data_IF_773389599543
#
_entry.id   IF_773389599543
#
_cell.length_a   1.000
_cell.length_b   1.000
_cell.length_c   1.000
_cell.angle_alpha   90.00
_cell.angle_beta   90.00
_cell.angle_gamma   90.00
#
_symmetry.space_group_name_H-M   'P 1'
#
loop_
_entity.id
_entity.type
_entity.pdbx_description
1 polymer ?
#
# COMPACT_ATOMS: atom_id res chain seq x y z
N UNK A 1 -18.63 7.01 0.12
CA UNK A 1 -18.40 6.22 1.29
C UNK A 1 -18.13 6.65 3.07
N UNK A 2 -17.31 8.06 3.03
CA UNK A 2 -17.04 9.04 3.89
C UNK A 2 -18.33 9.92 4.70
N UNK A 3 -18.79 10.19 3.85
CA UNK A 3 -20.40 11.58 4.14
C UNK A 3 -19.41 12.78 4.11
N UNK A 4 -18.41 12.75 3.98
CA UNK A 4 -17.21 14.01 4.40
C UNK A 4 -16.50 14.27 5.39
N UNK A 5 -16.45 13.24 5.94
CA UNK A 5 -15.71 12.76 7.55
C UNK A 5 -14.20 13.18 7.10
N UNK A 6 -14.04 12.58 5.75
CA UNK A 6 -12.33 12.71 5.97
C UNK A 6 -11.81 13.01 4.19
N UNK A 7 -11.23 14.44 3.89
CA UNK A 7 -10.65 14.79 2.91
C UNK A 7 -9.62 13.94 2.37
N UNK A 8 -9.66 13.28 1.65
CA UNK A 8 -8.32 12.20 0.90
C UNK A 8 -8.18 12.65 -0.47
N UNK A 9 -8.32 13.96 -1.13
CA UNK A 9 -7.84 14.15 -2.53
C UNK A 9 -7.75 13.59 -3.30
N UNK A 10 -6.42 12.19 -3.14
CA UNK A 10 -6.22 11.56 -4.09
C UNK A 10 -7.34 10.57 -4.54
N UNK A 11 -7.63 10.15 -3.30
CA UNK A 11 -8.85 8.92 -3.83
C UNK A 11 -10.07 9.71 -4.40
N UNK A 12 -10.58 10.79 -3.98
CA UNK A 12 -11.63 11.58 -4.34
C UNK A 12 -11.96 11.98 -5.82
N UNK A 13 -10.49 11.87 -6.34
CA UNK A 13 -10.45 12.37 -7.59
C UNK A 13 -10.73 11.50 -8.44
N UNK A 14 -10.20 10.11 -8.40
CA UNK A 14 -10.23 8.83 -8.96
C UNK A 14 -11.78 8.54 -9.30
N UNK A 15 -12.49 8.34 -8.05
CA UNK A 15 -14.15 8.27 -7.92
C UNK A 15 -14.88 9.32 -8.91
N UNK A 16 -14.11 10.66 -9.52
CA UNK A 16 -14.72 11.05 -10.37
C UNK A 16 -14.49 10.66 -11.29
N UNK A 17 -13.78 10.26 -12.07
CA UNK A 17 -13.33 9.81 -13.31
C UNK A 17 -14.09 7.95 -13.75
N UNK A 18 -14.22 7.68 -12.42
CA UNK A 18 -15.01 6.04 -12.82
C UNK A 18 -16.10 6.36 -13.42
N UNK A 19 -16.46 7.34 -12.81
CA UNK A 19 -18.35 8.07 -13.10
C UNK A 19 -17.82 8.21 -14.53
N UNK A 20 -16.98 8.66 -15.33
CA UNK A 20 -17.29 9.28 -16.78
C UNK A 20 -16.70 8.22 -17.62
N UNK A 21 -16.14 6.96 -17.34
CA UNK A 21 -15.30 5.94 -17.82
C UNK A 21 -17.09 5.14 -17.80
N UNK A 22 -17.76 5.31 -16.50
CA UNK A 22 -19.14 4.11 -16.62
C UNK A 22 -19.63 4.97 -18.28
N UNK A 23 -20.12 6.04 -17.88
CA UNK A 23 -21.34 6.50 -18.80
C UNK A 23 -20.42 6.98 -20.46
N UNK A 24 -19.31 6.86 -20.77
CA UNK A 24 -18.83 6.43 -21.64
C UNK A 24 -18.71 5.48 -22.95
N UNK A 25 -19.89 4.66 -22.17
CA UNK A 25 -20.87 3.37 -23.75
C UNK A 25 -19.39 2.66 -24.40
N UNK A 26 -18.23 2.55 -23.69
CA UNK A 26 -17.45 1.80 -23.72
C UNK A 26 -17.89 -0.07 -23.93
N UNK A 27 -17.23 -0.71 -24.71
CA UNK A 27 -18.10 -2.12 -24.90
C UNK A 27 -17.23 -2.95 -23.52
N UNK A 28 -15.97 -2.69 -23.53
CA UNK A 28 -15.31 -3.21 -22.53
C UNK A 28 -14.52 -1.87 -21.54
N UNK A 29 -14.77 -1.79 -20.40
CA UNK A 29 -14.08 -1.17 -19.42
C UNK A 29 -13.83 -2.03 -18.19
N UNK A 30 -12.28 -1.78 -17.71
CA UNK A 30 -11.83 -1.88 -16.25
C UNK A 30 -11.18 -1.34 -15.54
N UNK A 31 -11.56 -0.85 -14.09
CA UNK A 31 -10.33 -0.07 -13.42
C UNK A 31 -9.93 -0.83 -12.23
N UNK A 32 -8.55 -0.98 -12.58
CA UNK A 32 -7.23 -1.27 -12.01
C UNK A 32 -6.38 -0.70 -10.93
N UNK A 33 -6.64 -1.46 -9.76
CA UNK A 33 -6.17 -0.68 -8.49
C UNK A 33 -5.09 -0.94 -7.86
N UNK A 34 -3.79 0.08 -8.10
CA UNK A 34 -2.74 -0.05 -7.19
C UNK A 34 -2.57 0.24 -6.11
N UNK A 35 -1.48 -0.89 -5.48
CA UNK A 35 -1.65 -1.12 -4.20
C UNK A 35 -0.89 0.16 -3.29
N UNK A 36 -0.73 0.16 -1.77
CA UNK A 36 0.29 0.64 -1.18
C UNK A 36 2.04 -0.15 -1.93
N UNK A 37 2.92 0.48 -2.19
CA UNK A 37 3.78 -0.18 -2.36
C UNK A 37 4.74 -0.96 -1.72
N UNK A 38 5.46 -1.60 -2.24
CA UNK A 38 6.60 -2.10 -1.10
C UNK A 38 7.67 -0.99 -1.98
N UNK A 39 7.80 -0.90 -2.79
CA UNK A 39 8.69 0.47 -3.07
C UNK A 39 8.68 1.51 -1.69
N UNK A 40 7.96 1.69 -1.61
CA UNK A 40 7.29 3.00 -0.64
C UNK A 40 8.38 3.22 0.44
N UNK A 41 8.52 1.60 1.39
CA UNK A 41 9.18 1.00 2.23
C UNK A 41 10.97 1.41 2.22
N UNK A 42 11.26 1.25 0.71
CA UNK A 42 12.45 1.25 0.50
C UNK A 42 12.98 2.72 0.29
N UNK A 43 11.61 3.93 -0.35
CA UNK A 43 11.69 4.70 -0.34
C UNK A 43 11.03 6.02 -0.09
N UNK A 44 10.27 6.47 -0.35
CA UNK A 44 9.54 8.01 0.29
C UNK A 44 9.29 7.78 1.22
N UNK A 45 9.11 6.37 2.17
CA UNK A 45 8.63 5.93 3.10
C UNK A 45 9.59 4.77 3.88
N UNK A 46 10.74 5.54 3.47
CA UNK A 46 12.43 4.49 4.07
C UNK A 46 12.55 5.06 5.42
N UNK A 47 12.71 3.87 6.80
CA UNK A 47 12.60 4.32 7.94
C UNK A 47 13.76 5.08 8.04
N UNK A 48 13.82 6.07 8.99
CA UNK A 48 14.29 7.05 9.26
C UNK A 48 14.66 7.03 11.18
N UNK A 49 16.19 7.74 11.10
CA UNK A 49 16.93 7.62 12.69
C UNK A 49 15.63 8.64 13.38
N UNK A 50 15.32 7.75 14.39
CA UNK A 50 14.33 8.62 15.28
C UNK A 50 15.15 9.50 16.59
N UNK A 51 14.50 10.06 17.32
CA UNK A 51 15.00 10.85 18.12
C UNK A 51 15.85 10.32 19.25
N UNK A 52 15.38 8.83 19.67
CA UNK A 52 16.50 8.00 20.36
C UNK A 52 17.36 6.82 19.85
N UNK A 53 17.79 7.41 19.13
CA UNK A 53 18.94 6.76 18.09
C UNK A 53 18.22 5.55 17.58
N UNK A 54 17.05 5.05 17.59
CA UNK A 54 16.80 3.57 16.99
C UNK A 54 16.41 4.47 15.05
N UNK A 55 16.28 3.07 14.15
CA UNK A 55 16.09 3.53 13.14
C UNK A 55 14.81 2.92 12.79
N UNK A 56 13.60 3.25 12.23
CA UNK A 56 12.23 3.40 12.07
C UNK A 56 11.07 4.22 12.01
N UNK A 57 10.31 3.65 12.13
CA UNK A 57 8.42 4.96 11.54
C UNK A 57 8.44 5.65 12.68
N UNK A 58 7.96 6.41 12.49
CA UNK A 58 7.12 7.40 13.45
C UNK A 58 5.99 7.97 12.81
N UNK A 59 4.17 7.27 12.89
CA UNK A 59 3.47 7.17 12.25
C UNK A 59 2.11 7.55 12.61
N UNK A 60 1.38 8.36 12.08
CA UNK A 60 -0.14 8.50 13.09
C UNK A 60 -1.07 7.39 12.51
N UNK A 61 -0.72 6.22 12.96
CA UNK A 61 -1.48 5.17 12.89
C UNK A 61 -0.60 3.97 13.82
N UNK A 62 -2.27 3.35 13.74
CA UNK A 62 -2.35 2.16 15.10
C UNK A 62 -1.50 0.79 14.44
N UNK A 63 -0.41 0.25 14.81
CA UNK A 63 0.27 -0.60 13.91
C UNK A 63 -0.17 -2.08 14.29
N UNK A 64 -1.06 -2.15 15.42
CA UNK A 64 -1.62 -3.84 15.24
C UNK A 64 -2.93 -3.72 14.41
N UNK A 65 -3.45 -2.46 13.36
CA UNK A 65 -4.90 -2.93 12.79
C UNK A 65 -4.03 -3.41 11.28
N UNK A 66 -4.47 -4.35 10.80
CA UNK A 66 -4.32 -4.68 9.49
C UNK A 66 -5.55 -3.74 8.49
N UNK A 67 -4.32 -3.43 7.98
CA UNK A 67 -5.35 -1.88 6.96
C UNK A 67 -4.88 -1.54 5.68
N UNK A 68 -3.70 -2.12 5.38
CA UNK A 68 -2.65 -1.70 4.47
C UNK A 68 -2.81 -3.10 3.20
N UNK A 69 -3.68 -2.74 2.28
CA UNK A 69 -3.37 -3.30 0.70
C UNK A 69 -2.05 -3.33 0.25
N UNK A 70 -0.80 -4.01 0.21
CA UNK A 70 0.62 -3.77 -0.29
C UNK A 70 0.71 -4.81 -1.60
N UNK A 71 1.48 -4.22 -2.38
CA UNK A 71 1.81 -4.97 -3.75
C UNK A 71 3.21 -4.51 -4.35
N UNK A 72 3.62 -5.57 -5.12
CA UNK A 72 4.90 -4.86 -5.95
C UNK A 72 4.25 -4.04 -7.21
N UNK A 73 4.13 -3.14 -7.40
CA UNK A 73 4.23 -2.16 -8.82
C UNK A 73 4.77 -2.23 -9.71
N UNK A 74 5.87 -3.57 -9.75
CA UNK A 74 5.94 -3.71 -11.01
C UNK A 74 5.00 -5.01 -11.54
N UNK A 75 3.81 -5.51 -10.71
CA UNK A 75 3.44 -6.69 -11.45
C UNK A 75 1.86 -6.28 -11.49
N UNK A 76 1.52 -5.12 -11.75
CA UNK A 76 0.74 -4.30 -12.17
C UNK A 76 0.01 -4.54 -13.55
N UNK A 77 1.50 -4.54 -14.54
CA UNK A 77 1.31 -5.30 -15.49
C UNK A 77 0.79 -6.53 -16.18
N UNK A 78 0.67 -7.14 -15.15
CA UNK A 78 0.09 -8.57 -15.13
C UNK A 78 -1.30 -8.44 -15.29
N UNK A 79 -1.74 -7.84 -14.23
CA UNK A 79 -3.50 -7.49 -14.10
C UNK A 79 -3.63 -6.71 -15.58
N UNK A 80 -3.25 -6.02 -16.00
CA UNK A 80 -3.54 -5.00 -17.07
C UNK A 80 -3.20 -6.14 -18.26
N UNK A 81 -2.39 -7.06 -18.47
CA UNK A 81 -2.56 -7.89 -19.70
C UNK A 81 -3.47 -8.62 -19.50
N UNK A 82 -4.01 -9.64 -18.46
CA UNK A 82 -4.99 -10.38 -17.94
C UNK A 82 -6.73 -9.60 -17.85
N UNK A 83 -6.20 -8.73 -18.07
CA UNK A 83 -8.12 -8.13 -18.56
C UNK A 83 -7.91 -7.74 -20.20
N UNK A 84 -6.91 -7.70 -20.62
CA UNK A 84 -7.22 -7.19 -22.14
C UNK A 84 -7.04 -9.04 -22.83
N UNK A 85 -6.43 -9.98 -22.36
CA UNK A 85 -7.02 -11.04 -22.57
C UNK A 85 -7.83 -12.07 -21.97
N UNK A 86 -8.92 -11.80 -21.07
CA UNK A 86 -9.95 -11.86 -20.67
C UNK A 86 -10.93 -11.21 -20.36
N UNK A 87 -11.68 -9.92 -21.53
CA UNK A 87 -12.25 -8.76 -21.20
C UNK A 87 -13.46 -9.36 -20.55
N UNK A 88 -14.53 -10.58 -21.14
CA UNK A 88 -15.79 -11.20 -20.90
C UNK A 88 -15.31 -11.55 -19.29
N UNK A 89 -14.10 -11.67 -18.75
CA UNK A 89 -14.41 -11.59 -17.42
C UNK A 89 -14.05 -10.28 -16.09
N UNK A 90 -12.75 -9.65 -17.12
CA UNK A 90 -12.53 -8.47 -16.72
C UNK A 90 -13.29 -7.46 -16.67
N UNK A 91 -14.00 -7.08 -17.44
CA UNK A 91 -14.69 -6.23 -18.62
C UNK A 91 -16.27 -5.66 -17.63
N UNK A 92 -16.74 -4.82 -18.32
CA UNK A 92 -18.55 -4.32 -17.36
C UNK A 92 -18.09 -3.42 -15.88
N UNK A 93 -16.91 -2.70 -16.02
CA UNK A 93 -16.46 -1.96 -14.94
C UNK A 93 -15.84 -2.78 -13.73
N UNK A 94 -15.79 -3.69 -13.49
CA UNK A 94 -14.50 -4.87 -12.25
C UNK A 94 -13.52 -3.48 -12.29
N UNK A 95 -13.24 -4.16 -10.39
CA UNK A 95 -12.37 -3.54 -10.02
C UNK A 95 -11.21 -4.19 -10.01
N UNK A 96 -10.12 -4.49 -10.26
CA UNK A 96 -9.33 -5.33 -9.92
C UNK A 96 -7.58 -5.03 -9.76
N UNK A 97 -7.76 -5.28 -7.93
CA UNK A 97 -6.95 -4.66 -6.76
C UNK A 97 -5.67 -5.71 -7.19
N UNK A 98 -4.36 -4.80 -7.08
CA UNK A 98 -2.95 -5.51 -7.08
C UNK A 98 -2.48 -5.57 -5.46
N UNK A 99 -2.73 -6.74 -4.91
CA UNK A 99 -3.09 -7.22 -3.54
C UNK A 99 -2.22 -7.99 -3.41
N UNK A 100 -0.61 -8.30 -2.93
CA UNK A 100 0.44 -9.71 -2.64
C UNK A 100 -0.01 -9.66 -0.87
N UNK A 101 -0.03 -8.54 -0.50
CA UNK A 101 -0.32 -8.86 1.24
C UNK A 101 -1.29 -7.51 1.56
N UNK A 102 -2.17 -8.21 3.18
CA UNK A 102 -3.36 -6.87 3.94
C UNK A 102 -2.19 -7.14 5.42
N UNK A 103 -1.14 -6.04 5.49
CA UNK A 103 -0.42 -5.99 6.47
C UNK A 103 -0.84 -4.34 7.47
N UNK A 104 -0.61 -5.09 8.87
CA UNK A 104 -0.05 -4.07 9.94
C UNK A 104 0.73 -3.68 9.95
N UNK A 105 0.91 -2.04 10.40
CA UNK A 105 2.52 -2.20 10.85
C UNK A 105 3.57 -2.82 11.17
N UNK A 106 2.90 -3.21 12.52
CA UNK A 106 3.72 -4.40 12.95
C UNK A 106 4.66 -5.72 12.19
N UNK A 107 3.12 -6.35 11.42
CA UNK A 107 3.93 -7.09 10.53
C UNK A 107 4.70 -6.82 9.60
N UNK A 108 5.02 -5.50 9.20
CA UNK A 108 5.72 -5.54 8.06
C UNK A 108 7.29 -5.00 8.93
N UNK A 109 7.22 -4.40 9.93
CA UNK A 109 8.11 -4.36 10.75
C UNK A 109 8.93 -5.37 11.23
N UNK A 110 8.45 -6.68 11.81
CA UNK A 110 8.40 -7.81 12.28
C UNK A 110 9.28 -8.54 11.01
N UNK A 111 8.58 -8.38 9.76
CA UNK A 111 8.82 -9.40 8.35
C UNK A 111 10.52 -8.69 8.30
N UNK A 112 10.51 -7.60 8.24
CA UNK A 112 12.31 -6.90 8.12
C UNK A 112 12.92 -7.26 9.48
N UNK A 113 12.39 -7.55 10.40
CA UNK A 113 13.03 -7.42 11.58
C UNK A 113 13.97 -8.76 11.55
N UNK A 114 12.92 -9.63 11.01
CA UNK A 114 13.24 -11.36 10.62
C UNK A 114 14.39 -11.36 9.77
N UNK A 115 14.08 -10.62 8.48
CA UNK A 115 15.38 -10.79 7.75
C UNK A 115 16.79 -9.94 8.37
N UNK A 116 16.71 -9.70 9.38
CA UNK A 116 17.96 -9.16 10.08
C UNK A 116 18.42 -7.66 9.98
N UNK A 117 17.14 -7.21 9.98
CA UNK A 117 17.01 -5.89 10.36
C UNK A 117 16.62 -5.48 11.75
N UNK A 118 16.72 -3.79 12.15
CA UNK A 118 16.65 -3.91 13.62
C UNK A 118 15.73 -2.58 13.26
N UNK A 119 14.63 -2.77 13.23
CA UNK A 119 13.36 -1.56 12.71
C UNK A 119 12.73 -1.13 13.99
N UNK A 120 12.27 0.00 14.66
CA UNK A 120 11.27 0.30 15.54
C UNK A 120 9.99 0.79 14.82
N UNK A 121 8.64 0.76 15.34
CA UNK A 121 7.28 1.96 14.77
C UNK A 121 7.27 2.23 16.26
N UNK A 122 6.82 3.94 16.17
CA UNK A 122 6.18 4.78 17.08
C UNK A 122 4.98 5.03 16.96
N UNK A 123 3.79 4.51 17.13
CA UNK A 123 3.03 5.74 17.53
C UNK A 123 2.49 7.06 17.86
N UNK A 124 2.49 8.42 16.42
CA UNK A 124 2.67 9.55 17.02
C UNK A 124 1.30 10.06 17.01
N UNK A 125 0.48 11.07 18.01
CA UNK A 125 -0.95 11.31 17.47
C UNK A 125 -1.00 12.36 15.96
N UNK A 126 -2.32 11.63 15.62
CA UNK A 126 -2.37 12.79 14.44
C UNK A 126 -2.26 14.14 14.27
N UNK A 127 -2.70 14.67 15.07
CA UNK A 127 -2.45 16.87 15.38
C UNK A 127 -1.10 16.82 15.46
N UNK A 128 0.17 16.36 16.19
CA UNK A 128 1.32 16.02 16.17
C UNK A 128 2.16 15.95 15.15
N UNK A 129 1.72 14.63 14.06
CA UNK A 129 2.11 14.10 12.89
C UNK A 129 1.60 15.31 12.03
N UNK A 130 0.01 15.86 12.03
CA UNK A 130 -0.20 17.25 10.70
C UNK A 130 0.31 18.25 11.21
N UNK A 131 0.72 18.50 11.51
CA UNK A 131 1.74 20.31 11.87
C UNK A 131 3.49 19.60 11.34
N UNK A 132 3.95 18.55 10.93
CA UNK A 132 5.27 18.18 10.85
C UNK A 132 5.84 18.55 9.44
N UNK A 133 5.45 18.09 8.20
CA UNK A 133 5.69 18.71 7.20
C UNK A 133 4.45 19.20 6.13
N UNK A 134 4.24 20.40 5.16
CA UNK A 134 3.72 20.39 3.73
C UNK A 134 3.03 18.79 3.43
N UNK A 135 1.69 18.69 3.55
CA UNK A 135 1.37 17.04 3.29
C UNK A 135 0.79 16.39 4.25
N UNK A 136 1.90 16.70 5.68
CA UNK A 136 1.30 15.38 6.62
C UNK A 136 -0.05 15.63 7.01
N UNK A 137 -0.76 16.38 7.04
CA UNK A 137 -2.41 16.95 7.12
C UNK A 137 -3.22 15.45 6.28
N UNK A 138 -2.39 15.93 5.11
CA UNK A 138 -3.16 14.56 4.03
C UNK A 138 -2.97 13.29 4.37
N UNK A 139 -1.85 12.63 4.81
CA UNK A 139 -1.15 11.96 5.26
C UNK A 139 -1.96 11.22 6.56
N UNK A 140 -2.03 12.24 7.55
CA UNK A 140 -2.62 12.13 8.68
C UNK A 140 -4.17 11.50 8.11
N UNK A 141 -4.95 12.50 7.57
CA UNK A 141 -6.25 12.05 7.15
C UNK A 141 -6.42 10.93 6.69
N UNK A 142 -5.68 10.23 5.91
CA UNK A 142 -5.69 9.14 5.15
C UNK A 142 -5.38 8.00 5.70
N UNK A 143 -4.48 8.15 6.86
CA UNK A 143 -4.58 6.43 7.77
C UNK A 143 -5.41 6.61 8.82
N UNK A 144 -6.28 7.68 9.14
CA UNK A 144 -7.63 7.79 10.11
C UNK A 144 -8.78 6.86 8.84
N UNK A 145 -8.21 7.40 7.57
CA UNK A 145 -9.63 6.28 7.47
C UNK A 145 -9.12 4.96 6.74
N UNK A 146 -7.78 4.65 6.81
CA UNK A 146 -7.38 3.39 6.75
C UNK A 146 -7.63 2.73 7.77
N UNK A 147 -8.27 3.20 8.97
CA UNK A 147 -8.23 2.74 10.21
C UNK A 147 -9.50 2.21 10.65
N UNK A 148 -10.49 2.83 10.04
CA UNK A 148 -11.94 3.26 9.80
C UNK A 148 -12.39 2.27 9.27
N UNK A 149 -11.49 1.95 7.17
CA UNK A 149 -12.03 1.27 6.31
C UNK A 149 -11.23 0.33 5.65
N UNK A 150 -9.92 0.45 6.02
CA UNK A 150 -8.50 -0.28 5.83
C UNK A 150 -8.56 0.50 4.18
N UNK A 151 -7.19 0.44 3.45
CA UNK A 151 -6.92 0.81 2.16
C UNK A 151 -7.90 0.95 1.10
N UNK A 152 -8.35 -0.85 0.91
CA UNK A 152 -9.33 -0.99 -0.27
C UNK A 152 -10.73 -0.92 0.13
N UNK A 153 -11.09 -0.46 0.94
CA UNK A 153 -12.72 -0.63 2.34
C UNK A 153 -12.88 -2.02 2.57
N UNK A 154 -13.76 -2.36 3.37
CA UNK A 154 -13.90 -3.39 4.41
C UNK A 154 -14.33 -4.77 3.73
N UNK A 155 -14.56 -4.83 2.20
CA UNK A 155 -14.97 -5.58 1.42
C UNK A 155 -14.27 -5.55 0.29
N UNK A 156 -13.42 -6.68 0.29
CA UNK A 156 -12.22 -6.38 -1.12
C UNK A 156 -11.50 -7.93 -1.33
N UNK A 157 -12.43 -8.88 -0.82
CA UNK A 157 -11.68 -9.99 -0.99
C UNK A 157 -12.01 -10.83 -2.55
N UNK A 158 -13.42 -10.49 -2.90
CA UNK A 158 -13.42 -10.88 -4.07
C UNK A 158 -13.45 -10.55 -5.17
N UNK A 159 -12.77 -8.90 -4.95
CA UNK A 159 -12.10 -8.07 -6.07
C UNK A 159 -11.03 -8.60 -6.21
N UNK A 160 -10.21 -9.11 -5.29
CA UNK A 160 -8.57 -9.28 -4.96
C UNK A 160 -8.63 -10.97 -5.52
N UNK A 161 -9.53 -11.60 -5.08
CA UNK A 161 -9.46 -13.09 -6.12
C UNK A 161 -10.00 -13.14 -7.45
N UNK A 162 -10.71 -11.92 -8.06
CA UNK A 162 -11.02 -11.91 -9.14
C UNK A 162 -9.86 -11.25 -9.99
N UNK A 163 -8.68 -10.29 -9.73
CA UNK A 163 -7.92 -9.70 -10.15
C UNK A 163 -6.57 -10.81 -10.10
N UNK A 164 -6.71 -11.82 -9.01
CA UNK A 164 -5.77 -12.34 -9.09
C UNK A 164 -5.92 -14.03 -10.11
N UNK A 165 -7.00 -14.26 -10.20
CA UNK A 165 -7.80 -15.43 -11.48
C UNK A 165 -7.38 -14.45 -13.34
N UNK A 166 -7.91 -13.18 -13.29
CA UNK A 166 -7.40 -12.57 -14.31
C UNK A 166 -6.17 -12.11 -14.70
N UNK A 167 -5.39 -11.78 -13.73
CA UNK A 167 -3.71 -11.97 -13.72
C UNK A 167 -3.33 -13.36 -14.13
N UNK A 168 -3.97 -14.74 -13.60
CA UNK A 168 -3.58 -15.78 -14.03
C UNK A 168 -2.32 -16.07 -12.88
N UNK A 169 -2.29 -15.49 -12.00
CA UNK A 169 -1.23 -15.95 -10.95
C UNK A 169 -1.56 -14.88 -9.61
N UNK A 170 -1.05 -15.59 -8.46
CA UNK A 170 -0.70 -14.87 -6.65
C UNK A 170 0.42 -13.60 -7.35
N UNK A 171 0.14 -12.09 -6.76
CA UNK A 171 1.20 -11.86 -6.63
C UNK A 171 2.33 -11.95 -5.51
N UNK A 172 3.10 -11.24 -5.72
CA UNK A 172 4.27 -11.30 -4.75
C UNK A 172 4.52 -11.18 -3.18
N UNK A 173 4.29 -11.87 -2.33
CA UNK A 173 4.42 -11.40 -1.13
C UNK A 173 5.63 -10.72 -0.66
N UNK A 174 4.95 -9.87 0.23
CA UNK A 174 5.88 -8.89 1.21
C UNK A 174 7.09 -9.10 1.22
N UNK A 175 7.35 -10.54 2.34
CA UNK A 175 8.29 -11.02 2.41
C UNK A 175 9.42 -11.60 1.51
N UNK A 176 9.22 -11.78 0.68
CA UNK A 176 9.87 -12.21 -0.45
C UNK A 176 10.50 -11.69 -1.67
N UNK A 177 9.16 -10.59 -1.44
CA UNK A 177 10.23 -9.37 -2.27
C UNK A 177 10.90 -8.32 -1.27
N UNK A 178 11.08 -8.28 -0.25
CA UNK A 178 11.49 -7.44 0.97
C UNK A 178 12.94 -8.18 1.22
N UNK A 179 13.10 -9.29 0.86
CA UNK A 179 13.99 -10.57 1.15
C UNK A 179 15.16 -9.88 0.04
N UNK A 180 14.74 -10.03 -0.95
CA UNK A 180 15.37 -9.73 -2.56
C UNK A 180 15.93 -8.02 -3.26
N UNK A 181 15.20 -7.20 -2.17
CA UNK A 181 14.85 -5.54 -3.07
C UNK A 181 15.15 -4.88 -1.84
N UNK A 182 14.67 -4.92 -0.70
CA UNK A 182 14.82 -4.40 0.37
C UNK A 182 16.00 -4.02 0.91
N UNK A 183 16.49 -2.99 1.47
CA UNK A 183 18.32 -2.38 1.02
C UNK A 183 18.87 -2.82 2.34
N UNK A 184 19.85 -3.60 2.53
CA UNK A 184 20.25 -4.72 3.76
C UNK A 184 20.82 -3.24 4.79
N UNK A 185 20.64 -3.09 6.07
CA UNK A 185 21.24 -2.41 6.70
C UNK A 185 22.60 -2.84 6.46
N UNK A 186 23.59 -1.88 6.23
CA UNK A 186 25.17 -2.13 6.45
C UNK A 186 25.70 -2.45 7.92
N UNK A 187 25.59 -3.29 8.38
CA UNK A 187 26.51 -3.13 9.98
C UNK A 187 27.85 -2.44 9.99
N UNK A 188 27.97 -1.25 10.81
CA UNK A 188 28.92 -0.44 11.54
C UNK A 188 30.20 -0.86 11.45
N UNK A 189 29.95 -2.81 11.94
CA UNK A 189 31.22 -3.18 11.75
C UNK A 189 31.60 -4.32 11.06
N UNK A 190 31.17 -3.98 9.44
CA UNK A 190 31.68 -4.66 8.50
C UNK A 190 32.44 -3.11 7.80
N UNK A 191 33.34 -2.04 7.92
CA UNK A 191 33.85 -1.07 7.41
C UNK A 191 35.51 -1.16 8.37
N UNK A 192 35.79 -2.03 9.29
CA UNK A 192 37.20 -1.97 10.24
C UNK A 192 38.23 -2.92 9.36
N UNK A 193 38.10 -3.42 8.62
CA UNK A 193 38.97 -4.01 7.81
C UNK A 193 39.15 -4.02 6.10
N UNK A 194 39.58 -2.72 5.86
CA UNK A 194 40.52 -2.30 4.75
C UNK A 194 41.31 -1.49 4.80
#
# INVERSE_FOLDING_TARGET
ISGGKFNVPHFTGKAKIDRVVKDGGFENYTFVIAPFYYQNLAGALAPQKQADGSMGWALPLDPTLRVIHMGDINELGNIVAGAFAHPDEAGNGQYLPLVGDFMSFNEIVETLNRQGHNFSYKQVPKESFAGSFPGATEIAEMFSYWEAHTYLGSDSSDLIALANKVAGREPTRFSTWAWENFPKQLNATDGALH
#
